data_IF_915226161349
#
_entry.id   IF_915226161349
#
_cell.length_a   1.000
_cell.length_b   1.000
_cell.length_c   1.000
_cell.angle_alpha   90.00
_cell.angle_beta   90.00
_cell.angle_gamma   90.00
#
_symmetry.space_group_name_H-M   'P 1'
#
loop_
_entity.id
_entity.type
_entity.pdbx_description
1 polymer ?
#
# COMPACT_ATOMS: atom_id res chain seq x y z
N UNK A 1 17.55 20.51 24.24
CA UNK A 1 16.74 19.74 23.13
C UNK A 1 17.32 18.51 22.47
N UNK A 2 16.57 17.72 22.05
CA UNK A 2 17.27 16.62 21.61
C UNK A 2 15.83 16.04 20.46
N UNK A 3 16.08 16.73 19.26
CA UNK A 3 15.00 16.51 18.20
C UNK A 3 15.42 15.18 18.06
N UNK A 4 14.92 14.10 18.30
CA UNK A 4 14.99 12.80 18.07
C UNK A 4 14.32 12.49 16.84
N UNK A 5 13.91 13.20 15.68
CA UNK A 5 13.00 12.47 14.44
C UNK A 5 13.66 11.65 13.75
N UNK A 6 14.61 10.51 14.50
CA UNK A 6 15.02 9.55 13.96
C UNK A 6 13.95 8.21 13.69
N UNK A 7 13.22 8.42 12.73
CA UNK A 7 13.07 6.96 12.09
C UNK A 7 12.26 7.82 10.56
N UNK A 8 13.08 7.89 9.79
CA UNK A 8 12.49 8.02 8.35
C UNK A 8 12.85 6.39 7.57
N UNK A 9 12.20 5.75 7.81
CA UNK A 9 12.78 4.71 7.44
C UNK A 9 13.14 4.94 6.08
N UNK A 10 14.48 4.41 6.00
CA UNK A 10 15.42 4.14 4.73
C UNK A 10 14.59 2.88 3.93
N UNK A 11 13.37 3.42 3.36
CA UNK A 11 12.84 2.20 2.57
C UNK A 11 13.59 2.32 1.04
N UNK A 12 14.44 1.95 0.64
CA UNK A 12 15.01 1.23 -0.13
C UNK A 12 14.42 0.72 -1.64
N UNK A 13 12.92 2.00 -1.78
CA UNK A 13 12.45 1.26 -2.72
C UNK A 13 13.18 1.77 -3.98
N UNK A 14 13.18 0.90 -4.89
CA UNK A 14 13.99 0.93 -6.36
C UNK A 14 12.78 2.17 -6.68
N UNK A 15 13.68 3.22 -7.36
CA UNK A 15 12.68 4.61 -7.82
C UNK A 15 11.73 4.11 -8.70
N UNK A 16 11.75 3.07 -9.22
CA UNK A 16 9.88 2.71 -10.33
C UNK A 16 9.27 2.27 -9.32
N UNK A 17 8.99 2.00 -8.16
CA UNK A 17 8.24 1.47 -7.05
C UNK A 17 7.61 2.28 -5.97
N UNK A 18 8.50 3.42 -5.86
CA UNK A 18 7.69 4.53 -5.19
C UNK A 18 6.39 5.18 -5.66
N UNK A 19 5.89 5.35 -7.28
CA UNK A 19 5.19 5.66 -7.45
C UNK A 19 3.70 4.93 -7.00
N UNK A 20 4.00 3.30 -7.43
CA UNK A 20 2.98 2.49 -7.24
C UNK A 20 2.56 2.62 -5.31
N UNK A 21 3.26 2.59 -4.70
CA UNK A 21 2.73 2.78 -3.22
C UNK A 21 2.15 4.26 -3.19
N UNK A 22 2.76 5.11 -3.34
CA UNK A 22 1.86 6.54 -3.23
C UNK A 22 0.33 6.32 -4.14
N UNK A 23 0.08 5.67 -5.06
CA UNK A 23 -0.71 5.46 -5.94
C UNK A 23 -1.69 4.47 -4.76
N UNK A 24 -1.57 3.18 -4.77
CA UNK A 24 -1.88 2.42 -3.58
C UNK A 24 -2.57 3.13 -1.95
N UNK A 25 -1.58 3.73 -1.50
CA UNK A 25 -1.67 4.71 -0.66
C UNK A 25 -3.26 6.21 -0.63
N UNK A 26 -2.82 6.12 -1.82
CA UNK A 26 -4.32 6.99 -2.35
C UNK A 26 -5.65 6.65 -2.79
N UNK A 27 -5.39 5.81 -3.26
CA UNK A 27 -6.73 4.75 -3.41
C UNK A 27 -6.96 4.16 -2.54
N UNK A 28 -6.62 3.80 -1.31
CA UNK A 28 -6.69 3.05 -0.34
C UNK A 28 -6.94 4.60 0.87
N UNK A 29 -6.41 5.10 0.78
CA UNK A 29 -6.92 6.68 1.29
C UNK A 29 -8.36 6.55 2.19
N UNK A 30 -9.35 5.77 2.09
CA UNK A 30 -10.78 5.84 2.30
C UNK A 30 -10.78 4.73 2.55
N UNK A 31 -9.75 3.72 2.71
CA UNK A 31 -10.41 2.68 3.33
C UNK A 31 -10.43 2.49 4.90
N UNK A 32 -11.42 1.65 5.49
CA UNK A 32 -11.71 1.35 6.92
C UNK A 32 -10.94 0.18 7.39
N UNK A 33 -10.19 0.64 8.22
CA UNK A 33 -9.17 -0.48 9.35
C UNK A 33 -9.63 -1.15 10.50
N UNK A 34 -9.60 -2.89 10.81
CA UNK A 34 -9.04 -3.17 9.68
C UNK A 34 -9.49 -3.81 8.66
N UNK A 35 -8.60 -4.08 7.48
CA UNK A 35 -8.86 -4.75 6.27
C UNK A 35 -7.52 -6.18 5.74
N UNK A 36 -8.77 -6.83 5.10
CA UNK A 36 -7.86 -8.31 4.86
C UNK A 36 -8.03 -8.36 3.26
N UNK A 37 -6.56 -9.14 3.01
CA UNK A 37 -6.17 -8.99 1.38
C UNK A 37 -7.49 -9.41 0.49
N UNK A 38 -8.65 -9.44 0.74
CA UNK A 38 -9.82 -10.10 -0.01
C UNK A 38 -10.38 -8.66 -0.11
N UNK A 39 -10.74 -8.33 1.13
CA UNK A 39 -11.05 -6.51 1.07
C UNK A 39 -10.46 -5.59 0.11
N UNK A 40 -8.79 -5.55 0.33
CA UNK A 40 -8.24 -4.66 -0.69
C UNK A 40 -8.55 -4.83 -1.73
N UNK A 41 -8.40 -6.14 -2.20
CA UNK A 41 -8.55 -6.40 -3.32
C UNK A 41 -10.07 -6.33 -4.08
N UNK A 42 -10.91 -6.59 -3.34
CA UNK A 42 -12.44 -5.47 -3.60
C UNK A 42 -12.52 -4.35 -3.96
N UNK A 43 -11.75 -3.74 -2.67
CA UNK A 43 -11.79 -1.96 -2.92
C UNK A 43 -11.10 -1.37 -3.81
N UNK A 44 -9.83 -1.84 -4.59
CA UNK A 44 -8.73 -1.69 -5.46
C UNK A 44 -10.01 -2.03 -6.79
N UNK A 45 -10.57 -3.08 -6.96
CA UNK A 45 -11.60 -3.58 -8.25
C UNK A 45 -12.71 -2.53 -8.20
N UNK A 46 -13.06 -1.80 -7.24
CA UNK A 46 -14.35 -1.46 -7.10
C UNK A 46 -13.93 0.33 -7.29
N UNK A 47 -12.94 0.60 -7.28
CA UNK A 47 -12.25 1.86 -7.61
C UNK A 47 -11.33 2.25 -8.52
N UNK A 48 -10.86 0.94 -9.65
CA UNK A 48 -10.58 0.78 -10.56
C UNK A 48 -10.41 2.32 -11.71
N UNK A 49 -11.58 2.56 -11.78
CA UNK A 49 -12.28 3.59 -12.65
C UNK A 49 -11.45 4.79 -12.31
N UNK A 50 -11.27 4.86 -11.42
CA UNK A 50 -10.82 6.24 -10.63
C UNK A 50 -9.12 6.16 -10.89
N UNK A 51 -8.43 5.22 -11.33
CA UNK A 51 -7.00 5.44 -11.75
C UNK A 51 -6.61 4.66 -12.32
N UNK A 52 -5.82 4.92 -13.23
CA UNK A 52 -5.00 3.91 -14.65
C UNK A 52 -4.57 3.31 -14.00
N UNK A 53 -3.77 3.74 -13.28
CA UNK A 53 -2.52 2.16 -12.16
C UNK A 53 -3.31 1.46 -11.33
N UNK A 54 -4.31 1.28 -11.34
CA UNK A 54 -5.27 0.34 -10.67
C UNK A 54 -5.11 -0.99 -10.86
N UNK A 55 -4.54 -1.48 -11.93
CA UNK A 55 -4.36 -2.60 -12.71
C UNK A 55 -3.02 -3.26 -11.99
N UNK A 56 -2.12 -2.21 -12.27
CA UNK A 56 -0.57 -2.73 -11.03
C UNK A 56 -1.01 -2.19 -9.76
N UNK A 57 -1.71 -2.22 -9.09
CA UNK A 57 -1.83 -1.55 -7.76
C UNK A 57 -2.74 -2.95 -7.53
N UNK A 58 -3.60 -3.43 -8.35
CA UNK A 58 -4.76 -4.91 -7.95
C UNK A 58 -3.82 -5.86 -8.11
N UNK A 59 -2.60 -6.10 -8.74
CA UNK A 59 -1.99 -6.83 -9.36
C UNK A 59 -0.59 -7.01 -8.01
N UNK A 60 -0.03 -6.27 -7.49
CA UNK A 60 0.60 -5.90 -6.57
C UNK A 60 -0.19 -6.45 -4.98
N UNK A 61 -1.20 -5.59 -4.80
CA UNK A 61 -2.26 -6.36 -4.04
C UNK A 61 -2.56 -7.84 -3.60
N UNK A 62 -2.74 -8.19 -4.68
CA UNK A 62 -3.10 -9.77 -5.31
C UNK A 62 -1.90 -10.79 -5.07
N UNK A 63 -0.54 -10.14 -4.95
CA UNK A 63 0.38 -10.84 -4.85
C UNK A 63 1.20 -10.57 -3.08
N UNK A 64 0.52 -9.86 -2.46
CA UNK A 64 0.88 -9.63 -1.40
C UNK A 64 0.24 -10.92 -0.23
N UNK A 65 1.10 -11.14 1.02
CA UNK A 65 0.70 -12.34 1.46
C UNK A 65 -1.05 -12.03 2.14
N UNK A 66 -1.94 -13.30 2.59
CA UNK A 66 -3.27 -13.25 3.31
C UNK A 66 -3.06 -12.81 4.84
N UNK A 67 -2.80 -11.84 4.92
CA UNK A 67 -2.47 -10.94 6.55
C UNK A 67 -3.82 -9.94 6.76
N UNK A 68 -3.94 -9.82 7.63
CA UNK A 68 -5.25 -8.56 8.37
C UNK A 68 -4.52 -7.11 8.85
N UNK A 69 -4.59 -6.40 7.66
CA UNK A 69 -3.84 -5.24 7.83
C UNK A 69 -4.57 -4.04 9.00
N UNK A 70 -3.75 -3.58 9.94
CA UNK A 70 -4.46 -2.72 10.73
C UNK A 70 -4.50 -1.12 9.85
N UNK A 71 -3.39 -1.06 9.81
CA UNK A 71 -3.07 0.54 9.07
C UNK A 71 -2.43 0.43 7.71
N UNK A 72 -2.51 1.73 7.05
CA UNK A 72 -2.12 2.21 6.05
C UNK A 72 -0.52 1.47 5.69
N UNK A 73 0.27 1.83 6.88
CA UNK A 73 1.72 1.41 7.23
C UNK A 73 2.31 -0.12 6.63
N UNK A 74 1.24 -0.75 7.36
CA UNK A 74 0.87 -2.31 7.37
C UNK A 74 1.23 -2.90 6.02
N UNK A 75 0.46 -2.22 5.07
CA UNK A 75 0.36 -2.52 3.86
C UNK A 75 1.11 -2.13 2.66
N UNK A 76 1.35 -0.42 2.90
CA UNK A 76 2.86 -0.33 2.65
C UNK A 76 4.53 -1.23 2.83
N UNK A 77 4.13 -1.48 4.28
CA UNK A 77 5.38 -2.22 4.67
C UNK A 77 5.35 -3.49 3.59
N UNK A 78 4.12 -4.70 3.74
CA UNK A 78 3.88 -5.63 3.19
C UNK A 78 4.67 -5.32 1.60
N UNK A 79 4.29 -4.45 0.77
CA UNK A 79 4.56 -4.12 0.21
C UNK A 79 5.76 -3.89 -0.76
N UNK A 80 6.34 -2.81 0.50
CA UNK A 80 8.45 -2.85 0.34
C UNK A 80 8.40 -3.85 0.97
N UNK A 81 8.16 -5.11 1.68
CA UNK A 81 9.19 -6.11 1.85
C UNK A 81 9.08 -7.40 0.14
N UNK A 82 7.97 -7.31 -0.12
CA UNK A 82 7.75 -7.60 -2.03
C UNK A 82 7.77 -7.17 -2.90
N UNK A 83 8.45 -5.88 -2.96
CA UNK A 83 9.42 -5.30 -4.48
C UNK A 83 10.82 -5.50 -4.02
#
# INVERSE_FOLDING_TARGET
MNDESKNKGNVDVDPTDVPVIASIANLLAGVEFPIDKKGLVKYVESNKEKSDESEQILNVVQELPESQYQTMSDITKAIEEYL
#
